data_IF_523701755820
#
_entry.id   IF_523701755820
#
_cell.length_a   1.000
_cell.length_b   1.000
_cell.length_c   1.000
_cell.angle_alpha   90.00
_cell.angle_beta   90.00
_cell.angle_gamma   90.00
#
_symmetry.space_group_name_H-M   'P 1'
#
loop_
_entity.id
_entity.type
_entity.pdbx_description
1 polymer ?
#
# COMPACT_ATOMS: atom_id res chain seq x y z
N UNK A 1 1.45 -11.18 2.59
CA UNK A 1 2.27 -11.23 1.58
C UNK A 1 3.79 -10.96 1.56
N UNK A 2 5.13 -12.21 1.03
CA UNK A 2 6.22 -11.76 1.51
C UNK A 2 6.76 -11.05 0.84
N UNK A 3 7.75 -9.85 1.28
CA UNK A 3 8.45 -8.61 0.49
C UNK A 3 9.31 -9.16 -0.62
N UNK A 4 10.21 -10.05 -0.50
CA UNK A 4 11.32 -10.55 -0.94
C UNK A 4 10.51 -11.20 -2.67
N UNK A 5 9.35 -11.15 -2.84
CA UNK A 5 8.23 -11.44 -4.01
C UNK A 5 8.46 -9.93 -5.05
N UNK A 6 8.84 -9.17 -4.63
CA UNK A 6 8.90 -7.81 -5.35
C UNK A 6 10.26 -7.29 -5.95
N UNK A 7 9.59 -7.19 -6.97
CA UNK A 7 11.02 -6.78 -8.08
C UNK A 7 11.23 -5.43 -8.49
N UNK A 8 12.08 -4.72 -8.73
CA UNK A 8 12.43 -3.25 -9.25
C UNK A 8 11.55 -2.23 -8.19
N UNK A 9 11.73 -2.50 -6.74
CA UNK A 9 11.37 -1.48 -5.99
C UNK A 9 12.41 -0.41 -6.04
N UNK A 10 11.29 0.95 -6.20
CA UNK A 10 11.79 2.05 -6.72
C UNK A 10 10.87 3.45 -5.62
N UNK A 11 11.41 4.03 -5.42
CA UNK A 11 10.70 4.81 -4.21
C UNK A 11 10.36 6.09 -4.99
N UNK A 12 9.23 6.58 -4.94
CA UNK A 12 8.68 7.84 -5.75
C UNK A 12 8.18 8.94 -4.84
N UNK A 13 7.88 8.85 -3.91
CA UNK A 13 7.75 10.05 -3.02
C UNK A 13 8.39 10.29 -1.61
N UNK A 14 9.02 11.49 -1.59
CA UNK A 14 9.90 11.32 -0.44
C UNK A 14 9.22 12.62 0.34
N UNK A 15 8.25 11.87 1.33
CA UNK A 15 7.47 12.48 2.28
C UNK A 15 6.43 11.74 2.86
N UNK A 16 5.66 11.43 2.03
CA UNK A 16 4.69 9.63 2.34
C UNK A 16 5.63 8.72 1.33
N UNK A 17 6.30 7.73 2.63
CA UNK A 17 7.09 6.20 2.04
C UNK A 17 6.18 5.62 1.16
N UNK A 18 5.90 6.09 -0.68
CA UNK A 18 5.55 5.56 -1.54
C UNK A 18 6.66 4.76 -2.55
N UNK A 19 6.55 3.36 -2.53
CA UNK A 19 7.07 2.80 -3.75
C UNK A 19 6.47 2.62 -4.28
N UNK A 20 7.28 2.25 -6.14
CA UNK A 20 6.46 1.82 -6.97
C UNK A 20 7.49 -0.02 -7.13
N UNK A 21 6.83 -0.75 -7.22
CA UNK A 21 7.10 -2.18 -7.49
C UNK A 21 6.14 -2.74 -8.40
N UNK A 22 7.05 -3.84 -9.29
CA UNK A 22 6.31 -4.78 -10.10
C UNK A 22 5.95 -6.22 -9.22
N UNK A 23 5.39 -6.44 -9.31
CA UNK A 23 4.47 -8.01 -8.26
C UNK A 23 3.72 -8.87 -9.62
N UNK A 24 4.30 -9.87 -10.06
CA UNK A 24 3.61 -11.13 -10.85
C UNK A 24 3.36 -10.16 -12.68
N UNK A 25 4.27 -9.10 -13.02
CA UNK A 25 3.99 -8.53 -13.78
C UNK A 25 2.74 -7.79 -13.64
N UNK A 26 2.50 -7.05 -12.79
CA UNK A 26 1.74 -5.81 -12.64
C UNK A 26 2.05 -4.98 -11.87
N UNK A 27 1.68 -4.07 -12.29
CA UNK A 27 2.48 -2.33 -11.91
C UNK A 27 1.79 -2.35 -10.52
N UNK A 28 2.45 -2.50 -8.82
CA UNK A 28 1.85 -2.37 -7.76
C UNK A 28 2.34 -1.63 -6.67
N UNK A 29 1.54 -0.80 -5.52
CA UNK A 29 2.33 0.50 -5.09
C UNK A 29 2.60 -0.09 -3.51
N UNK A 30 3.39 -0.16 -3.09
CA UNK A 30 3.69 -0.07 -1.45
C UNK A 30 2.92 0.96 -0.45
N UNK A 31 2.30 1.23 -0.05
CA UNK A 31 1.92 2.10 0.77
C UNK A 31 2.27 2.22 1.81
N UNK A 32 3.32 2.95 2.80
CA UNK A 32 3.56 2.75 3.92
C UNK A 32 3.39 4.04 4.51
N UNK A 33 2.57 4.10 5.83
CA UNK A 33 2.33 5.14 6.47
C UNK A 33 3.07 5.41 7.63
N UNK A 34 3.80 6.70 7.79
CA UNK A 34 4.74 7.20 9.13
C UNK A 34 4.02 6.81 10.41
N UNK A 35 2.96 6.93 10.48
CA UNK A 35 2.03 6.48 11.99
C UNK A 35 1.50 5.49 12.10
N UNK A 36 2.06 4.14 11.52
CA UNK A 36 1.62 2.79 11.99
C UNK A 36 2.66 1.94 12.21
N UNK A 37 2.77 1.65 13.46
CA UNK A 37 3.86 1.19 14.56
C UNK A 37 3.80 -0.35 14.33
N UNK A 38 2.22 -0.94 14.16
CA UNK A 38 1.77 -1.91 14.43
C UNK A 38 0.31 -2.36 13.27
N UNK A 39 0.56 -3.57 13.00
CA UNK A 39 -0.81 -4.48 12.21
C UNK A 39 -2.12 -4.04 12.61
N UNK A 40 -2.46 -3.56 13.56
CA UNK A 40 -3.73 -3.22 13.75
C UNK A 40 -4.14 -1.91 13.49
N UNK A 41 -3.06 -0.60 13.21
CA UNK A 41 -3.31 0.64 12.82
C UNK A 41 -3.57 0.16 10.97
N UNK A 42 -2.93 -0.85 10.26
CA UNK A 42 -2.72 -0.62 9.21
C UNK A 42 -4.38 -1.37 8.69
N UNK A 43 -4.65 -2.10 9.79
CA UNK A 43 -6.14 -2.79 9.20
C UNK A 43 -7.17 -2.24 9.87
N UNK A 44 -7.33 -1.66 10.65
CA UNK A 44 -8.05 -0.24 10.73
C UNK A 44 -8.33 0.73 10.03
N UNK A 45 -7.02 1.18 9.18
CA UNK A 45 -7.26 2.44 7.97
C UNK A 45 -7.79 1.78 7.03
N UNK A 46 -7.45 0.15 6.40
CA UNK A 46 -8.19 -0.23 5.57
C UNK A 46 -9.49 -0.66 5.96
N UNK A 47 -10.33 -0.67 6.90
CA UNK A 47 -11.75 -1.02 7.57
C UNK A 47 -12.35 0.86 7.03
N UNK A 48 -11.62 1.70 7.46
CA UNK A 48 -11.97 3.31 7.28
C UNK A 48 -12.91 3.27 5.80
N UNK A 49 -11.12 2.83 4.96
CA UNK A 49 -11.02 2.85 3.79
C UNK A 49 -12.14 2.30 3.23
N UNK A 50 -12.30 0.75 2.69
CA UNK A 50 -13.44 0.05 2.76
C UNK A 50 -14.65 0.31 3.24
N UNK A 51 -15.24 1.03 4.02
CA UNK A 51 -16.30 1.20 4.86
C UNK A 51 -16.94 2.82 3.73
N UNK A 52 -15.61 3.53 3.81
CA UNK A 52 -16.25 5.06 2.56
C UNK A 52 -16.43 4.31 1.32
N UNK A 53 -15.26 3.43 0.69
CA UNK A 53 -15.82 3.24 -0.75
C UNK A 53 -16.82 2.41 -1.49
N UNK A 54 -17.83 2.70 -0.29
CA UNK A 54 -18.98 2.22 -0.98
C UNK A 54 -19.77 2.68 -2.47
N UNK A 55 -19.02 3.35 -3.10
CA UNK A 55 -19.92 4.00 -4.29
C UNK A 55 -19.43 4.33 -5.55
N UNK A 56 -17.56 4.58 -5.55
CA UNK A 56 -17.37 4.90 -6.92
C UNK A 56 -15.84 3.90 -7.54
N UNK A 57 -15.09 3.49 -6.89
CA UNK A 57 -14.09 2.25 -7.62
C UNK A 57 -14.17 1.16 -6.65
N UNK A 58 -13.67 0.59 -7.37
CA UNK A 58 -13.16 -0.86 -6.40
C UNK A 58 -11.39 -1.03 -6.45
N UNK A 59 -10.96 -0.40 -5.56
CA UNK A 59 -9.60 -0.32 -5.09
C UNK A 59 -9.15 -2.36 -4.81
N UNK A 60 -8.12 -2.40 -6.04
CA UNK A 60 -7.51 -3.59 -6.06
C UNK A 60 -6.51 -3.68 -4.94
N UNK A 61 -7.09 -4.21 -3.90
CA UNK A 61 -6.03 -4.68 -2.85
C UNK A 61 -5.11 -5.98 -2.75
N UNK A 62 -4.47 -6.24 -2.97
CA UNK A 62 -3.48 -7.50 -2.88
C UNK A 62 -3.03 -8.33 -1.29
N UNK A 63 -2.82 -7.15 -0.74
CA UNK A 63 -2.47 -7.65 0.92
C UNK A 63 -1.71 -6.51 1.48
N UNK A 64 -1.05 -7.00 2.20
CA UNK A 64 -0.12 -6.46 3.41
C UNK A 64 1.17 -7.39 3.30
N UNK A 65 2.11 -6.47 3.18
CA UNK A 65 3.68 -6.94 3.30
C UNK A 65 3.87 -6.19 4.68
N UNK A 66 5.47 -6.64 5.21
CA UNK A 66 6.40 -6.03 6.40
C UNK A 66 7.30 -5.69 5.47
N UNK A 67 8.05 -4.63 5.58
CA UNK A 67 9.44 -4.46 5.52
C UNK A 67 10.56 -5.03 6.70
N UNK A 68 11.56 -5.99 5.86
CA UNK A 68 12.27 -6.56 6.70
C UNK A 68 13.17 -5.43 7.13
N UNK A 69 13.47 -4.12 6.95
CA UNK A 69 14.62 -3.23 7.55
C UNK A 69 13.73 -2.68 8.51
N UNK A 70 13.05 -1.84 8.77
CA UNK A 70 12.10 -1.36 9.18
C UNK A 70 11.24 -1.89 9.94
N UNK A 71 10.54 -3.35 9.69
CA UNK A 71 9.51 -4.19 10.20
C UNK A 71 8.08 -3.43 10.18
N UNK A 72 7.77 -2.18 9.81
CA UNK A 72 6.76 -1.70 9.54
C UNK A 72 5.87 -2.41 8.43
N UNK A 73 4.41 -2.60 8.70
CA UNK A 73 3.32 -3.12 7.80
C UNK A 73 2.68 -1.96 7.07
N UNK A 74 2.96 -2.66 5.54
CA UNK A 74 2.87 -1.44 4.76
C UNK A 74 1.40 -2.69 3.56
N UNK A 75 0.67 -1.80 2.68
CA UNK A 75 -0.45 -2.13 2.14
C UNK A 75 0.42 -2.07 0.59
N UNK A 76 -0.25 -3.16 -0.19
CA UNK A 76 0.05 -3.50 -1.62
C UNK A 76 -0.90 -3.25 -2.17
N UNK A 77 -1.31 -2.03 -3.21
CA UNK A 77 -2.42 -1.85 -3.81
C UNK A 77 -2.11 -1.16 -5.44
N UNK A 78 -2.99 -1.65 -6.46
CA UNK A 78 -2.66 -1.46 -7.71
C UNK A 78 -2.77 0.24 -7.67
N UNK A 79 -1.54 0.13 -8.67
CA UNK A 79 -0.84 2.21 -9.37
C UNK A 79 -1.65 2.71 -9.45
N UNK A 80 -2.63 2.69 -10.13
CA UNK A 80 -3.48 3.50 -11.37
C UNK A 80 -4.57 3.98 -9.87
N UNK A 81 -5.12 2.92 -8.74
CA UNK A 81 -5.86 3.89 -8.11
C UNK A 81 -5.42 4.91 -6.80
N UNK A 82 -4.04 4.60 -6.76
CA UNK A 82 -3.19 5.36 -5.90
C UNK A 82 -3.45 6.62 -5.74
N UNK A 83 -3.71 7.07 -7.32
CA UNK A 83 -3.90 8.67 -7.72
C UNK A 83 -5.40 9.24 -7.11
N UNK A 84 -6.17 8.37 -7.16
CA UNK A 84 -7.47 8.43 -6.49
C UNK A 84 -7.57 9.00 -5.25
N UNK A 85 -6.96 8.11 -4.03
CA UNK A 85 -6.44 8.10 -2.97
C UNK A 85 -6.16 9.54 -2.28
N UNK A 86 -5.24 10.26 -2.89
CA UNK A 86 -4.49 11.42 -2.79
C UNK A 86 -5.24 12.68 -2.66
N UNK A 87 -6.68 12.32 -3.58
CA UNK A 87 -7.43 13.54 -4.37
C UNK A 87 -8.69 13.39 -3.06
N UNK A 88 -8.84 12.11 -1.80
CA UNK A 88 -9.92 12.49 -1.01
C UNK A 88 -9.37 12.73 0.59
#
# INVERSE_FOLDING_TARGET
>A
MPYDGFKDVKQIVKGDLEQYIIYQNEEVELKKFDNFVNLNDVLNEMEIHLKAYNRVASIQFYGITQDPETHSYMMVLEYEQMRIFEKI
#
